data_IF_586865648492
#
_entry.id   IF_586865648492
#
_cell.length_a   1.000
_cell.length_b   1.000
_cell.length_c   1.000
_cell.angle_alpha   90.00
_cell.angle_beta   90.00
_cell.angle_gamma   90.00
#
_symmetry.space_group_name_H-M   'P 1'
#
loop_
_entity.id
_entity.type
_entity.pdbx_description
1 polymer ?
#
# COMPACT_ATOMS: atom_id res chain seq x y z
N UNK A 1 -4.03 10.78 6.46
CA UNK A 1 -3.28 8.93 5.64
C UNK A 1 -2.88 8.84 7.01
N UNK A 2 -2.39 7.60 7.16
CA UNK A 2 -2.37 6.79 8.34
C UNK A 2 -1.42 5.18 7.36
N UNK A 3 -0.48 5.12 8.33
CA UNK A 3 -0.31 3.85 7.99
C UNK A 3 -0.98 2.20 9.09
N UNK A 4 -1.47 1.43 8.52
CA UNK A 4 -1.50 0.17 9.43
C UNK A 4 -0.33 -0.63 9.44
N UNK A 5 0.03 -0.80 10.51
CA UNK A 5 1.83 -1.51 10.55
C UNK A 5 1.41 -2.49 11.47
N UNK A 6 1.71 -3.84 10.52
CA UNK A 6 1.26 -5.42 11.48
C UNK A 6 3.07 -5.87 10.88
N UNK A 7 3.74 -6.19 12.71
CA UNK A 7 5.13 -6.58 12.36
C UNK A 7 5.03 -8.04 11.90
N UNK A 8 4.05 -8.56 11.76
CA UNK A 8 3.71 -10.44 10.98
C UNK A 8 3.26 -10.37 9.67
N UNK A 9 2.61 -9.34 9.23
CA UNK A 9 1.56 -9.63 7.96
C UNK A 9 2.43 -8.37 6.31
N UNK A 10 2.80 -7.24 7.63
CA UNK A 10 3.26 -6.43 6.34
C UNK A 10 2.57 -5.02 6.73
N UNK A 11 2.77 -4.24 5.85
CA UNK A 11 2.46 -2.34 6.30
C UNK A 11 1.27 -1.98 4.94
N UNK A 12 0.31 -0.98 5.07
CA UNK A 12 -0.69 -0.86 4.41
C UNK A 12 -1.05 0.58 4.68
N UNK A 13 -0.34 1.42 3.63
CA UNK A 13 -1.01 2.96 3.79
C UNK A 13 -2.62 3.08 3.95
N UNK A 14 -3.15 3.97 4.28
CA UNK A 14 -4.42 4.27 3.70
C UNK A 14 -4.56 5.91 3.58
N UNK A 15 -5.04 6.18 3.07
CA UNK A 15 -5.25 7.94 2.62
C UNK A 15 -6.43 8.21 2.09
N UNK A 16 -6.69 9.18 2.47
CA UNK A 16 -8.36 10.06 2.55
C UNK A 16 -8.96 9.56 3.76
N UNK A 17 -8.96 8.42 4.08
CA UNK A 17 -10.09 8.03 5.01
C UNK A 17 -10.01 9.18 6.37
N UNK A 18 -11.57 9.25 6.56
CA UNK A 18 -11.64 10.69 7.94
C UNK A 18 -11.40 9.52 9.47
N UNK A 19 -11.41 7.95 9.24
CA UNK A 19 -11.15 7.44 10.61
C UNK A 19 -9.95 7.02 10.29
N UNK A 20 -9.62 5.95 11.70
CA UNK A 20 -8.27 5.26 12.06
C UNK A 20 -8.61 4.44 12.66
N UNK A 21 -7.47 3.61 12.13
CA UNK A 21 -7.36 1.94 12.41
C UNK A 21 -6.01 1.51 12.91
N UNK A 22 -5.28 0.66 13.74
CA UNK A 22 -4.49 0.19 13.69
C UNK A 22 -3.81 -1.12 14.18
N UNK A 23 -2.95 -1.99 14.07
CA UNK A 23 -2.65 -3.31 14.00
C UNK A 23 -2.79 -3.81 15.16
N UNK A 24 -2.27 -2.97 15.94
CA UNK A 24 -2.38 -3.49 17.68
C UNK A 24 -3.70 -3.48 17.97
N UNK A 25 -4.61 -2.72 17.68
CA UNK A 25 -5.74 -2.20 18.32
C UNK A 25 -6.66 -3.88 17.84
N UNK A 26 -6.82 -3.88 16.89
CA UNK A 26 -7.47 -4.94 16.26
C UNK A 26 -6.70 -6.44 15.69
N UNK A 27 -6.19 -6.72 16.33
CA UNK A 27 -5.39 -8.09 16.81
C UNK A 27 -4.71 -8.29 15.43
N UNK A 28 -4.20 -7.38 14.45
CA UNK A 28 -3.47 -7.23 13.52
C UNK A 28 -3.14 -8.31 11.94
N UNK A 29 -4.30 -8.43 11.48
CA UNK A 29 -4.45 -9.09 10.60
C UNK A 29 -5.12 -8.54 9.39
N UNK A 30 -4.67 -8.98 8.35
CA UNK A 30 -4.99 -8.21 6.96
C UNK A 30 -6.90 -8.12 7.12
N UNK A 31 -7.65 -9.30 7.34
CA UNK A 31 -8.73 -9.52 7.54
C UNK A 31 -9.89 -8.64 8.23
N UNK A 32 -8.89 -8.13 9.27
CA UNK A 32 -9.17 -7.31 9.94
C UNK A 32 -9.58 -5.70 9.14
N UNK A 33 -8.03 -5.26 8.93
CA UNK A 33 -7.73 -4.36 8.28
C UNK A 33 -9.28 -4.33 7.11
N UNK A 34 -8.87 -5.82 6.16
CA UNK A 34 -10.16 -5.52 4.69
C UNK A 34 -11.26 -5.45 5.22
N UNK A 35 -12.27 -5.91 6.67
CA UNK A 35 -13.32 -5.43 7.05
C UNK A 35 -13.58 -4.09 7.66
N UNK A 36 -12.45 -3.36 8.29
CA UNK A 36 -12.49 -1.85 8.97
C UNK A 36 -12.65 -0.93 7.12
N UNK A 37 -11.92 -1.36 6.39
CA UNK A 37 -12.19 -0.72 5.04
C UNK A 37 -13.40 -0.86 4.22
N UNK A 38 -14.09 -2.03 4.52
CA UNK A 38 -15.44 -2.02 4.01
C UNK A 38 -16.78 -1.51 4.92
N UNK A 39 -16.41 -1.03 5.84
CA UNK A 39 -17.52 -0.81 6.73
C UNK A 39 -17.48 1.10 6.40
N UNK A 40 -18.35 1.46 5.99
CA UNK A 40 -18.77 2.82 6.75
C UNK A 40 -18.16 3.87 7.15
N UNK A 41 -17.40 4.96 6.84
CA UNK A 41 -17.11 5.99 7.96
C UNK A 41 -17.95 6.83 8.73
N UNK A 42 -19.31 6.53 8.67
CA UNK A 42 -19.99 6.63 9.81
C UNK A 42 -20.43 6.47 10.68
N UNK A 43 -19.84 4.94 10.56
CA UNK A 43 -19.75 3.70 11.60
C UNK A 43 -18.17 3.42 12.21
N UNK A 44 -17.48 4.64 11.90
CA UNK A 44 -16.08 4.03 12.39
C UNK A 44 -15.37 3.59 11.83
N UNK A 45 -15.59 3.01 10.30
CA UNK A 45 -15.15 2.24 9.53
C UNK A 45 -14.12 3.30 8.27
N UNK A 46 -13.05 2.24 7.59
CA UNK A 46 -12.27 2.71 6.32
C UNK A 46 -13.34 3.16 5.23
N UNK A 47 -14.27 3.43 4.49
CA UNK A 47 -15.04 3.24 3.44
C UNK A 47 -15.22 4.13 2.63
N UNK A 48 -14.38 5.43 3.15
CA UNK A 48 -14.07 6.72 2.01
C UNK A 48 -12.41 7.04 2.13
N UNK A 49 -11.95 5.41 2.57
CA UNK A 49 -10.09 5.49 2.38
C UNK A 49 -9.99 4.93 1.02
N UNK A 50 -8.68 4.71 0.57
CA UNK A 50 -7.95 4.07 -0.36
C UNK A 50 -6.83 3.78 0.46
N UNK A 51 -5.78 2.02 0.18
CA UNK A 51 -5.14 1.92 0.65
C UNK A 51 -4.15 1.49 -0.64
N UNK A 52 -2.56 1.51 0.12
CA UNK A 52 -1.26 0.77 -0.51
C UNK A 52 -1.00 -0.18 0.07
N UNK A 53 -0.59 -1.46 -0.31
CA UNK A 53 0.99 -2.15 0.20
C UNK A 53 2.17 -1.40 0.15
N UNK A 54 2.57 -1.42 1.55
CA UNK A 54 4.08 -0.96 1.91
C UNK A 54 5.08 -2.00 1.27
N UNK A 55 6.22 -1.32 0.86
CA UNK A 55 7.48 -1.77 0.88
C UNK A 55 7.71 -3.55 1.04
N UNK A 56 6.85 -4.22 0.29
CA UNK A 56 6.78 -5.51 0.05
C UNK A 56 8.00 -6.41 0.92
N UNK A 57 7.89 -7.48 1.64
CA UNK A 57 9.64 -7.94 2.32
C UNK A 57 9.85 -7.36 3.19
N UNK A 58 9.17 -5.96 3.83
CA UNK A 58 9.97 -5.31 5.19
C UNK A 58 9.58 -5.75 6.48
N UNK A 59 8.42 -6.78 6.01
CA UNK A 59 8.23 -7.83 7.94
C UNK A 59 7.83 -8.98 7.21
N UNK A 60 7.47 -9.72 8.56
CA UNK A 60 7.18 -11.26 8.40
C UNK A 60 8.20 -11.95 8.57
N UNK A 61 8.29 -13.23 7.79
CA UNK A 61 9.44 -14.39 7.84
C UNK A 61 8.85 -14.36 6.50
N UNK A 62 10.07 -14.43 5.06
CA UNK A 62 9.67 -14.99 4.00
C UNK A 62 9.24 -16.77 3.94
N UNK A 63 8.58 -17.14 3.55
CA UNK A 63 7.62 -18.49 3.45
C UNK A 63 7.32 -18.79 4.97
N UNK A 64 6.67 -17.99 5.65
CA UNK A 64 5.72 -18.30 6.25
C UNK A 64 4.31 -17.67 5.32
N UNK A 65 3.32 -18.44 5.77
CA UNK A 65 1.61 -18.14 5.69
C UNK A 65 1.65 -16.53 5.98
N UNK A 66 1.95 -16.02 6.67
CA UNK A 66 1.56 -14.66 6.95
C UNK A 66 2.38 -13.48 6.35
N UNK A 67 3.39 -14.12 5.66
CA UNK A 67 4.07 -13.24 4.91
C UNK A 67 3.84 -12.54 3.74
N UNK A 68 3.98 -11.26 3.55
CA UNK A 68 3.29 -10.27 2.33
C UNK A 68 1.72 -10.25 2.58
N UNK A 69 1.05 -10.08 3.60
CA UNK A 69 -0.98 -10.69 3.54
C UNK A 69 -1.04 -11.53 3.20
N UNK A 70 -0.23 -12.49 3.98
CA UNK A 70 -0.92 -14.46 3.33
C UNK A 70 -0.46 -14.60 1.82
N UNK A 71 0.88 -13.75 1.23
CA UNK A 71 1.25 -13.67 0.06
C UNK A 71 0.72 -13.52 -0.90
N UNK A 72 -0.31 -12.12 -0.57
CA UNK A 72 -1.20 -11.22 -1.13
C UNK A 72 -2.27 -11.78 -1.66
N UNK A 73 -3.04 -12.84 -0.89
CA UNK A 73 -4.20 -13.53 -0.79
C UNK A 73 -5.51 -12.33 -1.22
N UNK A 74 -5.81 -12.33 -1.92
CA UNK A 74 -7.35 -11.65 -2.78
C UNK A 74 -8.36 -11.62 -2.14
N UNK A 75 -8.49 -10.75 -1.58
CA UNK A 75 -9.99 -10.28 -0.65
C UNK A 75 -10.82 -9.14 -2.21
N UNK A 76 -11.67 -9.71 -2.70
CA UNK A 76 -12.88 -8.87 -3.68
C UNK A 76 -13.28 -8.29 -3.17
N UNK A 77 -13.57 -8.28 -1.92
CA UNK A 77 -14.28 -6.92 -1.24
C UNK A 77 -13.24 -5.51 -0.68
N UNK A 78 -12.26 -5.94 -0.71
CA UNK A 78 -10.93 -4.89 -0.48
C UNK A 78 -10.82 -4.44 -1.72
N UNK A 79 -10.51 -5.04 -3.20
CA UNK A 79 -9.71 -4.89 -4.11
C UNK A 79 -10.19 -3.29 -4.99
N UNK A 80 -11.94 -2.93 -4.91
CA UNK A 80 -11.95 -1.57 -5.27
C UNK A 80 -11.32 -0.18 -4.22
N UNK A 81 -10.79 -0.20 -2.98
CA UNK A 81 -10.15 0.31 -2.37
C UNK A 81 -8.72 -0.24 -2.26
N UNK A 82 -8.01 -0.87 -2.21
CA UNK A 82 -6.57 -1.34 -2.39
C UNK A 82 -6.06 -0.88 -3.66
N UNK A 83 -5.07 0.17 -4.12
CA UNK A 83 -5.21 0.79 -5.25
C UNK A 83 -4.06 0.68 -5.85
N UNK A 84 -2.94 0.68 -5.05
CA UNK A 84 -1.48 0.49 -4.96
C UNK A 84 -0.48 -0.31 -4.31
N UNK A 85 0.78 -0.59 -5.01
CA UNK A 85 1.59 -1.19 -4.21
C UNK A 85 2.80 -0.36 -4.57
N UNK A 86 4.07 -0.55 -3.57
CA UNK A 86 5.12 -0.02 -3.56
C UNK A 86 5.92 -0.39 -4.35
N UNK A 87 6.51 0.12 -5.61
CA UNK A 87 8.00 -0.54 -6.26
C UNK A 87 9.34 -0.41 -6.10
N UNK A 88 8.90 1.20 -5.50
CA UNK A 88 10.10 2.03 -4.76
C UNK A 88 9.80 2.43 -3.90
N UNK A 89 10.40 2.11 -2.86
CA UNK A 89 10.66 3.01 -1.55
C UNK A 89 12.23 3.47 -1.17
N UNK A 90 12.08 5.04 -1.00
CA UNK A 90 13.40 5.29 -0.60
C UNK A 90 14.52 4.80 -2.42
N UNK A 91 15.37 4.02 -1.94
CA UNK A 91 16.55 3.38 -2.86
C UNK A 91 16.66 2.11 -3.20
N UNK A 92 15.31 1.46 -2.29
CA UNK A 92 14.46 -0.09 -2.43
C UNK A 92 13.84 -0.41 -3.53
N UNK A 93 14.42 -1.20 -4.69
CA UNK A 93 13.39 -1.74 -5.65
C UNK A 93 12.83 -2.84 -4.81
N UNK A 94 11.16 -3.22 -5.18
CA UNK A 94 10.14 -3.92 -4.68
C UNK A 94 9.88 -4.64 -5.90
N UNK A 95 9.93 -3.77 -7.18
CA UNK A 95 8.85 -4.02 -8.55
C UNK A 95 9.46 -4.51 -9.77
N UNK A 96 10.68 -4.92 -9.65
CA UNK A 96 11.86 -5.92 -10.64
C UNK A 96 11.79 -7.29 -10.32
N UNK A 97 12.33 -7.97 -10.90
CA UNK A 97 13.16 -9.61 -11.28
C UNK A 97 14.41 -8.84 -9.99
N UNK A 98 14.93 -9.65 -8.82
CA UNK A 98 15.82 -9.27 -8.16
C UNK A 98 15.22 -8.49 -7.19
N UNK A 99 14.51 -7.75 -7.03
CA UNK A 99 14.44 -7.21 -6.04
C UNK A 99 14.10 -7.43 -4.68
N UNK A 100 14.49 -6.54 -3.51
CA UNK A 100 14.16 -6.88 -2.02
C UNK A 100 13.66 -8.15 -1.88
N UNK A 101 14.21 -9.04 -1.02
CA UNK A 101 13.08 -10.15 -0.55
C UNK A 101 12.94 -11.20 -1.48
N UNK A 102 13.88 -11.28 -2.83
CA UNK A 102 13.77 -12.35 -3.91
C UNK A 102 12.75 -12.96 -3.92
N UNK A 103 11.95 -11.85 -4.64
CA UNK A 103 10.33 -12.13 -5.23
C UNK A 103 10.54 -12.91 -6.49
N UNK A 104 9.13 -14.05 -6.62
CA UNK A 104 9.39 -14.50 -7.74
C UNK A 104 9.30 -13.48 -9.12
N UNK A 105 9.30 -14.02 -10.17
CA UNK A 105 9.79 -13.27 -11.75
C UNK A 105 8.63 -12.60 -11.72
N UNK A 106 9.28 -11.06 -12.34
CA UNK A 106 8.32 -9.56 -11.93
C UNK A 106 8.03 -9.04 -11.07
N UNK A 107 8.89 -9.27 -9.73
CA UNK A 107 8.72 -8.62 -8.60
C UNK A 107 7.55 -8.64 -7.63
N UNK A 108 7.90 -8.12 -6.88
CA UNK A 108 6.23 -8.09 -6.01
C UNK A 108 5.14 -7.55 -6.44
N UNK A 109 5.19 -6.44 -7.24
CA UNK A 109 4.29 -5.95 -8.00
C UNK A 109 3.59 -6.99 -9.04
N UNK A 110 4.43 -7.73 -9.99
CA UNK A 110 3.61 -8.75 -11.06
C UNK A 110 3.08 -10.04 -9.89
N UNK A 111 3.47 -10.57 -8.60
CA UNK A 111 3.01 -11.44 -7.76
C UNK A 111 1.52 -10.81 -7.33
N UNK A 112 1.79 -9.43 -6.83
CA UNK A 112 0.32 -9.32 -6.48
C UNK A 112 -0.53 -9.09 -7.92
N UNK A 113 -0.59 -8.73 -8.78
CA UNK A 113 -1.21 -9.14 -9.91
C UNK A 113 -1.83 -10.34 -10.10
N UNK A 114 -0.63 -11.40 -10.14
CA UNK A 114 -1.16 -13.08 -10.65
C UNK A 114 -2.07 -13.55 -9.35
N UNK A 115 -1.88 -12.38 -8.13
CA UNK A 115 -3.25 -13.06 -7.20
C UNK A 115 -4.24 -12.66 -7.39
N UNK A 116 -4.48 -11.21 -8.47
CA UNK A 116 -5.97 -11.11 -8.98
C UNK A 116 -6.33 -9.45 -8.28
N UNK A 117 -4.76 -8.87 -7.70
CA UNK A 117 -5.11 -7.25 -6.96
C UNK A 117 -5.17 -6.92 -8.17
N UNK A 118 -6.02 -5.45 -8.48
CA UNK A 118 -5.80 -4.27 -9.42
C UNK A 118 -5.05 -3.14 -8.73
N UNK A 119 -3.75 -3.40 -8.99
CA UNK A 119 -2.84 -2.34 -8.04
C UNK A 119 -2.03 -1.25 -9.28
N UNK A 120 -1.88 -0.17 -9.09
CA UNK A 120 -1.24 0.34 -9.67
C UNK A 120 0.62 0.30 -8.77
N UNK A 121 1.79 0.75 -9.34
CA UNK A 121 2.57 1.09 -8.87
C UNK A 121 2.94 2.18 -7.94
N UNK A 122 3.53 2.42 -6.63
CA UNK A 122 3.99 3.85 -6.30
C UNK A 122 5.02 3.51 -5.73
N UNK A 123 5.42 4.54 -6.13
CA UNK A 123 7.01 5.25 -5.69
C UNK A 123 6.61 6.09 -3.83
N UNK A 124 7.43 5.64 -2.99
CA UNK A 124 7.15 6.50 -1.87
C UNK A 124 8.47 6.35 -1.15
N UNK A 125 8.60 7.24 0.02
CA UNK A 125 9.50 7.30 0.78
C UNK A 125 9.33 7.51 2.19
N UNK A 126 10.00 6.28 3.05
CA UNK A 126 9.96 6.03 4.33
C UNK A 126 11.43 6.16 5.63
N UNK A 127 12.20 6.47 4.91
CA UNK A 127 13.43 6.50 5.79
C UNK A 127 13.77 7.90 5.87
N UNK A 128 14.31 8.45 6.79
CA UNK A 128 15.16 9.65 7.32
C UNK A 128 14.24 11.01 7.49
N UNK A 129 13.40 10.91 8.03
CA UNK A 129 12.48 12.42 8.27
C UNK A 129 13.01 13.33 8.84
N UNK A 130 14.36 12.90 9.67
CA UNK A 130 15.28 14.17 10.28
C UNK A 130 15.71 15.02 9.70
N UNK A 131 15.30 15.76 8.51
CA UNK A 131 16.30 16.78 8.36
C UNK A 131 15.20 17.07 6.92
N UNK A 132 14.97 18.45 7.32
CA UNK A 132 13.20 18.68 6.14
C UNK A 132 13.46 19.20 5.50
N UNK A 133 14.59 19.04 4.68
CA UNK A 133 15.10 18.54 2.75
C UNK A 133 14.95 17.42 2.70
N UNK A 134 14.95 16.16 2.96
CA UNK A 134 14.77 14.65 2.27
C UNK A 134 13.82 14.93 2.12
N UNK A 135 12.60 15.16 1.83
CA UNK A 135 11.89 15.25 1.11
C UNK A 135 11.58 15.68 -0.45
N UNK A 136 10.98 14.54 -1.31
CA UNK A 136 10.95 14.59 -2.83
C UNK A 136 12.72 14.90 -3.16
N UNK A 137 13.44 14.09 -2.38
CA UNK A 137 14.72 14.00 -3.04
C UNK A 137 14.73 13.61 -4.94
N UNK A 138 16.16 13.87 -5.36
CA UNK A 138 15.96 13.55 -6.82
C UNK A 138 16.43 11.73 -7.11
N UNK A 139 16.37 11.16 -6.10
CA UNK A 139 17.11 9.58 -6.18
C UNK A 139 15.71 8.85 -5.27
N UNK A 140 15.13 9.25 -5.07
CA UNK A 140 13.94 8.59 -4.20
C UNK A 140 12.33 8.14 -5.08
N UNK A 141 12.21 7.44 -4.79
CA UNK A 141 10.40 7.22 -4.97
C UNK A 141 9.43 8.13 -5.34
N UNK A 142 8.72 8.17 -6.45
CA UNK A 142 7.89 9.16 -6.05
C UNK A 142 6.50 8.85 -6.91
N UNK A 143 5.59 9.10 -6.67
CA UNK A 143 4.06 8.65 -7.47
C UNK A 143 3.40 10.25 -8.16
N UNK A 144 3.48 9.45 -9.39
CA UNK A 144 2.78 10.51 -10.43
C UNK A 144 1.42 10.45 -10.53
N UNK A 145 0.54 11.12 -10.34
CA UNK A 145 -0.85 11.01 -10.32
C UNK A 145 -1.37 11.70 -11.73
N UNK A 146 -1.91 11.04 -12.26
CA UNK A 146 -2.46 11.77 -13.61
C UNK A 146 -4.70 12.50 -13.03
N UNK A 147 -3.97 12.95 -12.52
CA UNK A 147 -5.67 13.82 -11.99
C UNK A 147 -6.32 14.83 -12.98
N UNK A 148 -7.61 15.28 -12.85
CA UNK A 148 -8.07 16.08 -13.93
C UNK A 148 -7.83 17.87 -12.89
N UNK A 149 -7.66 17.67 -11.86
CA UNK A 149 -7.19 18.78 -11.01
C UNK A 149 -6.33 18.43 -9.75
N UNK A 150 -6.25 19.39 -8.76
CA UNK A 150 -5.17 19.35 -7.57
C UNK A 150 -6.22 19.23 -6.31
N UNK A 151 -7.40 19.16 -6.27
CA UNK A 151 -8.44 18.57 -4.72
C UNK A 151 -8.10 17.37 -4.36
N UNK A 152 -8.39 16.94 -3.34
CA UNK A 152 -8.36 15.65 -2.29
C UNK A 152 -9.14 14.63 -3.40
N UNK A 153 -10.63 15.47 -3.72
CA UNK A 153 -11.67 14.43 -4.71
C UNK A 153 -11.01 14.07 -5.89
N UNK A 154 -9.65 14.92 -6.80
CA UNK A 154 -9.86 14.83 -8.40
C UNK A 154 -8.24 13.42 -8.13
N UNK A 155 -7.74 13.76 -6.86
CA UNK A 155 -6.41 13.39 -6.39
C UNK A 155 -7.07 11.59 -6.35
N UNK A 156 -7.59 11.50 -5.03
CA UNK A 156 -8.54 10.14 -5.20
C UNK A 156 -9.11 9.25 -6.17
N UNK A 157 -10.29 10.38 -6.92
CA UNK A 157 -10.81 9.59 -7.95
C UNK A 157 -9.54 8.98 -9.31
N UNK A 158 -8.28 9.72 -9.38
CA UNK A 158 -7.48 9.53 -10.11
C UNK A 158 -6.96 7.82 -9.31
N UNK A 159 -6.36 7.73 -8.63
CA UNK A 159 -6.19 6.83 -7.63
C UNK A 159 -6.92 5.48 -7.68
N UNK A 160 -8.49 5.94 -7.09
CA UNK A 160 -9.38 4.87 -7.18
C UNK A 160 -9.45 4.07 -9.29
N UNK A 161 -9.17 5.32 -10.17
CA UNK A 161 -9.19 4.19 -11.58
C UNK A 161 -7.90 4.27 -12.07
N UNK A 162 -6.61 3.78 -10.76
CA UNK A 162 -5.30 3.22 -10.98
C UNK A 162 -4.67 4.39 -11.94
N UNK A 163 -4.86 5.52 -12.13
CA UNK A 163 -4.31 6.75 -13.21
C UNK A 163 -3.13 7.23 -11.98
N UNK A 164 -2.05 6.16 -12.16
CA UNK A 164 -0.86 6.98 -11.32
C UNK A 164 0.16 5.74 -11.81
N UNK A 165 1.63 6.49 -11.61
CA UNK A 165 2.91 5.43 -11.58
C UNK A 165 3.90 5.01 -10.99
N UNK A 166 4.91 5.00 -10.97
CA UNK A 166 6.27 5.39 -9.68
C UNK A 166 7.27 5.49 -11.14
#
# INVERSE_FOLDING_TARGET
GFEWTSDVFGHVNVYFSSQVTNAKADGGTPDVLWKWLNRPAADGGGGDGIATFNHPDAKGTPGTPEFNWHDFAFRHSADQQVVGIETFNDRTDYGSDGAKGNPPAGGWYARALDRGWHVGAVGAEDLGHDKADDWGGSTRGKTVILATGRSRADLKAAMLERRFYA
#
